data_IF_629590038724
#
_entry.id   IF_629590038724
#
_cell.length_a   1.000
_cell.length_b   1.000
_cell.length_c   1.000
_cell.angle_alpha   90.00
_cell.angle_beta   90.00
_cell.angle_gamma   90.00
#
_symmetry.space_group_name_H-M   'P 1'
#
loop_
_entity.id
_entity.type
_entity.pdbx_description
1 polymer ?
#
# COMPACT_ATOMS: atom_id res chain seq x y z
N UNK A 1 24.33 -22.81 5.48
CA UNK A 1 23.12 -22.62 5.69
C UNK A 1 21.97 -21.99 5.12
N UNK A 2 21.62 -21.61 4.05
CA UNK A 2 21.29 -20.60 3.20
C UNK A 2 20.42 -21.01 2.15
N UNK A 3 20.03 -22.33 1.93
CA UNK A 3 18.88 -22.94 1.38
C UNK A 3 17.51 -22.55 1.85
N UNK A 4 17.43 -22.38 3.33
CA UNK A 4 16.17 -22.06 4.12
C UNK A 4 15.44 -20.66 3.89
N UNK A 5 16.00 -19.82 3.58
CA UNK A 5 16.21 -18.65 3.62
C UNK A 5 15.32 -18.18 2.24
N UNK A 6 16.50 -18.69 1.13
CA UNK A 6 16.37 -18.64 0.05
C UNK A 6 14.87 -19.37 -0.76
N UNK A 7 14.76 -20.99 0.08
CA UNK A 7 13.37 -21.44 -0.44
C UNK A 7 12.02 -20.59 0.45
N UNK A 8 12.33 -20.00 1.40
CA UNK A 8 11.12 -19.13 2.26
C UNK A 8 10.84 -17.97 1.19
N UNK A 9 11.86 -16.92 0.47
CA UNK A 9 12.12 -16.04 -0.42
C UNK A 9 11.04 -16.58 -1.70
N UNK A 10 11.95 -17.45 -2.10
CA UNK A 10 11.31 -17.85 -4.21
C UNK A 10 11.48 -19.57 -4.07
N UNK A 11 10.62 -20.37 -3.89
CA UNK A 11 10.53 -21.55 -4.19
C UNK A 11 9.65 -21.33 -5.83
N UNK A 12 9.82 -21.64 -6.67
CA UNK A 12 9.50 -21.78 -7.90
C UNK A 12 8.37 -23.42 -7.89
N UNK A 13 7.21 -23.21 -8.35
CA UNK A 13 6.14 -22.36 -8.47
C UNK A 13 4.75 -22.73 -7.29
N UNK A 14 4.32 -21.91 -6.29
CA UNK A 14 4.08 -20.12 -6.70
C UNK A 14 4.43 -19.71 -5.52
N UNK A 15 5.09 -18.44 -5.59
CA UNK A 15 5.41 -17.46 -4.70
C UNK A 15 4.44 -17.55 -3.05
N UNK A 16 4.88 -18.27 -2.36
CA UNK A 16 3.73 -18.13 -0.99
C UNK A 16 3.78 -17.08 -0.55
N UNK A 17 4.85 -15.72 -0.80
CA UNK A 17 4.56 -14.27 -0.25
C UNK A 17 3.70 -13.74 -0.98
N UNK A 18 3.69 -14.11 -2.11
CA UNK A 18 2.43 -13.35 -2.72
C UNK A 18 1.32 -13.80 -2.80
N UNK A 19 1.00 -15.00 -2.85
CA UNK A 19 -0.14 -16.06 -2.73
C UNK A 19 -0.52 -15.59 -0.80
N UNK A 20 0.36 -15.61 0.18
CA UNK A 20 -0.04 -14.78 1.22
C UNK A 20 -0.33 -13.07 1.11
N UNK A 21 0.39 -12.00 0.63
CA UNK A 21 -0.05 -10.72 0.50
C UNK A 21 -1.06 -10.76 0.00
N UNK A 22 -1.52 -11.39 -0.79
CA UNK A 22 -2.99 -11.72 -1.59
C UNK A 22 -4.47 -11.88 -1.07
N UNK A 23 -3.92 -13.11 0.02
CA UNK A 23 -5.07 -13.61 0.60
C UNK A 23 -5.36 -12.71 1.77
N UNK A 24 -4.43 -12.24 2.68
CA UNK A 24 -4.24 -11.18 3.27
C UNK A 24 -4.60 -9.49 2.92
N UNK A 25 -4.58 -9.66 1.57
CA UNK A 25 -4.84 -8.34 1.25
C UNK A 25 -6.87 -8.61 1.29
N UNK A 26 -7.37 -9.75 0.65
CA UNK A 26 -8.47 -10.32 -0.14
C UNK A 26 -9.57 -10.41 1.60
N UNK A 27 -8.49 -11.20 2.44
CA UNK A 27 -9.30 -11.22 3.88
C UNK A 27 -9.25 -9.90 4.41
N UNK A 28 -8.50 -8.73 4.53
CA UNK A 28 -8.74 -7.13 4.80
C UNK A 28 -9.66 -6.51 4.19
N UNK A 29 -9.99 -7.01 2.73
CA UNK A 29 -10.67 -6.39 2.10
C UNK A 29 -12.15 -6.67 2.44
N UNK A 30 -12.55 -8.23 2.23
CA UNK A 30 -13.61 -8.82 2.53
C UNK A 30 -14.11 -8.60 4.14
N UNK A 31 -12.74 -7.98 5.11
CA UNK A 31 -13.39 -7.86 6.78
C UNK A 31 -14.05 -6.13 6.50
N UNK A 32 -13.06 -5.26 5.53
CA UNK A 32 -13.69 -4.01 5.74
C UNK A 32 -14.58 -3.78 5.17
N UNK A 33 -15.20 -4.46 4.47
CA UNK A 33 -16.49 -4.77 3.44
C UNK A 33 -17.95 -5.19 4.37
N UNK A 34 -17.36 -6.07 5.14
CA UNK A 34 -18.34 -6.73 6.38
C UNK A 34 -18.86 -5.61 7.06
N UNK A 35 -17.08 -4.85 8.14
CA UNK A 35 -17.63 -3.90 8.83
C UNK A 35 -18.46 -2.85 8.31
N UNK A 36 -18.69 -2.76 6.94
CA UNK A 36 -19.02 -1.69 6.11
C UNK A 36 -20.42 -1.94 5.97
N UNK A 37 -20.99 -3.61 5.88
CA UNK A 37 -22.48 -3.82 6.26
C UNK A 37 -22.73 -3.54 7.23
N UNK A 38 -21.91 -3.69 8.04
CA UNK A 38 -22.32 -3.68 9.85
C UNK A 38 -22.42 -2.60 10.75
N UNK A 39 -22.14 -1.88 9.42
CA UNK A 39 -22.43 0.37 10.15
C UNK A 39 -21.05 0.39 10.92
N UNK A 40 -20.02 -0.17 10.85
CA UNK A 40 -18.62 0.46 11.41
C UNK A 40 -17.99 0.94 9.91
N UNK A 41 -18.42 2.34 9.88
CA UNK A 41 -18.18 3.04 8.75
C UNK A 41 -16.57 3.93 9.02
N UNK A 42 -15.46 3.18 8.11
CA UNK A 42 -14.51 3.96 7.89
C UNK A 42 -14.60 5.33 7.99
N UNK A 43 -14.43 6.43 9.24
CA UNK A 43 -14.38 7.34 9.81
C UNK A 43 -13.79 8.50 8.79
N UNK A 44 -14.75 8.79 7.67
CA UNK A 44 -13.64 9.67 6.88
C UNK A 44 -14.50 10.67 7.07
N UNK A 45 -13.88 11.60 7.21
CA UNK A 45 -13.84 13.49 7.80
C UNK A 45 -15.20 13.89 7.62
N UNK A 46 -16.23 13.44 6.84
CA UNK A 46 -17.85 13.85 7.64
C UNK A 46 -18.32 12.72 8.33
N UNK A 47 -18.06 11.71 8.67
CA UNK A 47 -19.04 10.55 9.41
C UNK A 47 -18.71 10.07 10.76
N UNK A 48 -17.64 11.14 11.52
CA UNK A 48 -17.17 10.38 12.80
C UNK A 48 -17.59 11.07 14.31
N UNK A 49 -19.05 11.82 13.97
CA UNK A 49 -19.87 12.06 14.82
C UNK A 49 -20.67 10.43 15.36
N UNK A 50 -20.93 9.35 14.32
CA UNK A 50 -21.76 7.90 15.00
C UNK A 50 -20.73 7.30 15.55
N UNK A 51 -19.33 7.07 15.71
CA UNK A 51 -18.59 6.42 16.30
C UNK A 51 -18.07 6.10 17.66
N UNK A 52 -18.22 7.95 18.14
CA UNK A 52 -18.06 8.36 19.15
C UNK A 52 -18.54 7.80 20.29
N UNK A 53 -19.36 7.28 19.87
CA UNK A 53 -20.80 6.76 21.00
C UNK A 53 -20.54 5.31 21.51
N UNK A 54 -19.46 4.83 20.78
CA UNK A 54 -19.37 3.03 20.77
C UNK A 54 -18.04 2.77 21.54
N UNK A 55 -16.96 3.66 20.91
CA UNK A 55 -15.72 3.43 21.70
C UNK A 55 -15.21 3.95 22.60
N UNK A 56 -15.38 4.03 23.76
CA UNK A 56 -15.02 4.63 24.91
C UNK A 56 -13.70 4.90 25.57
N UNK A 57 -12.35 3.73 24.80
CA UNK A 57 -11.13 3.80 24.82
C UNK A 57 -10.69 4.13 23.74
N UNK A 58 -9.72 5.08 22.94
CA UNK A 58 -8.66 5.29 22.49
C UNK A 58 -8.50 7.08 22.15
N UNK A 59 -7.61 7.64 23.02
CA UNK A 59 -6.96 8.66 22.37
C UNK A 59 -6.80 8.88 21.14
N UNK A 60 -7.76 8.62 19.57
CA UNK A 60 -7.85 8.76 18.76
C UNK A 60 -6.91 10.12 18.01
N UNK A 61 -5.81 10.26 18.42
CA UNK A 61 -5.07 11.28 17.49
C UNK A 61 -5.24 11.72 16.19
N UNK A 62 -5.82 12.70 16.19
CA UNK A 62 -6.68 13.51 14.97
C UNK A 62 -5.42 14.07 14.23
N UNK A 63 -5.73 13.69 13.16
CA UNK A 63 -4.42 14.58 12.21
C UNK A 63 -5.21 15.47 10.79
N UNK A 64 -4.77 16.55 10.75
CA UNK A 64 -5.77 17.54 9.92
C UNK A 64 -5.93 16.55 8.29
N UNK A 65 -6.65 16.47 7.84
CA UNK A 65 -7.64 15.68 7.18
C UNK A 65 -6.20 15.53 5.49
N UNK A 66 -5.30 17.00 5.29
CA UNK A 66 -4.50 17.47 4.26
C UNK A 66 -3.04 16.37 5.00
N UNK A 67 -2.26 16.06 6.12
CA UNK A 67 -1.49 15.68 6.73
C UNK A 67 -1.89 14.11 6.70
N UNK A 68 -2.89 13.85 7.07
CA UNK A 68 -3.39 12.20 6.85
C UNK A 68 -3.77 11.86 5.61
N UNK A 69 -4.04 12.78 4.49
CA UNK A 69 -4.00 12.29 3.10
C UNK A 69 -2.29 12.09 2.18
N UNK A 70 -1.21 13.53 2.55
CA UNK A 70 0.14 13.09 2.69
C UNK A 70 0.92 11.74 3.02
N UNK A 71 0.07 10.99 4.01
CA UNK A 71 0.43 9.75 5.11
C UNK A 71 0.01 8.73 4.21
N UNK A 72 -1.35 8.86 3.66
CA UNK A 72 -1.44 8.29 3.10
C UNK A 72 -0.79 7.44 1.80
N UNK A 73 -0.51 8.60 0.98
CA UNK A 73 0.15 8.56 -0.47
C UNK A 73 1.82 8.28 -0.45
N UNK A 74 2.52 9.53 -0.09
CA UNK A 74 3.72 9.53 0.03
C UNK A 74 4.59 7.82 0.76
N UNK A 75 4.38 7.20 1.69
CA UNK A 75 4.84 6.59 1.22
C UNK A 75 5.17 5.24 0.25
N UNK A 76 3.65 5.16 -0.54
CA UNK A 76 3.71 4.36 -1.71
C UNK A 76 4.48 5.39 -2.85
N UNK A 77 4.18 6.41 -2.77
CA UNK A 77 5.34 7.08 -3.83
C UNK A 77 7.03 6.95 -3.62
N UNK A 78 7.74 6.85 -2.51
CA UNK A 78 8.77 6.87 -1.96
C UNK A 78 8.50 5.46 -2.09
N UNK A 79 8.61 4.55 -1.95
CA UNK A 79 8.70 3.31 -2.61
C UNK A 79 8.34 2.92 -4.16
N UNK A 80 7.59 3.36 -4.53
CA UNK A 80 7.77 3.49 -5.81
C UNK A 80 9.09 4.30 -6.65
N UNK A 81 9.58 5.20 -6.43
CA UNK A 81 10.70 6.49 -6.49
C UNK A 81 12.52 5.23 -6.06
N UNK A 82 11.87 4.82 -5.10
CA UNK A 82 12.84 4.07 -4.21
C UNK A 82 13.30 2.27 -5.33
N UNK A 83 11.94 2.17 -5.99
CA UNK A 83 12.36 1.37 -6.90
C UNK A 83 13.28 1.35 -8.49
N UNK A 84 13.72 2.35 -8.47
CA UNK A 84 14.48 3.10 -9.65
C UNK A 84 15.72 3.22 -8.98
N UNK A 85 16.06 3.09 -7.64
CA UNK A 85 17.60 3.26 -6.97
C UNK A 85 17.67 2.34 -6.55
N UNK A 86 17.01 1.05 -6.34
CA UNK A 86 17.68 -0.01 -6.15
C UNK A 86 18.11 -0.88 -7.40
N UNK A 87 19.43 -1.06 -7.62
CA UNK A 87 19.90 -1.75 -8.78
C UNK A 87 19.17 -3.30 -8.55
N UNK A 88 18.46 -3.42 -9.62
CA UNK A 88 17.91 -5.16 -10.08
C UNK A 88 16.22 -4.70 -9.80
N UNK A 89 15.96 -3.74 -9.25
CA UNK A 89 14.13 -4.23 -8.71
C UNK A 89 13.74 -3.91 -9.66
N UNK A 90 14.06 -3.02 -10.98
CA UNK A 90 13.36 -2.70 -12.00
C UNK A 90 13.97 -2.93 -13.13
N UNK A 91 13.94 -4.45 -13.92
CA UNK A 91 14.49 -4.90 -14.27
C UNK A 91 13.49 -5.29 -15.72
N UNK A 92 13.36 -4.95 -17.45
CA UNK A 92 12.94 -5.06 -18.08
C UNK A 92 11.93 -4.30 -18.51
N UNK A 93 11.72 -4.08 -19.91
CA UNK A 93 10.89 -2.60 -20.32
C UNK A 93 9.18 -2.79 -19.13
N UNK A 94 8.59 -3.61 -18.84
CA UNK A 94 7.51 -3.92 -18.11
C UNK A 94 7.34 -3.12 -16.88
N UNK A 95 8.26 -3.71 -16.34
CA UNK A 95 8.75 -3.21 -14.88
C UNK A 95 8.67 -1.94 -14.54
N UNK A 96 9.89 -1.34 -15.57
CA UNK A 96 9.94 0.22 -16.24
C UNK A 96 8.57 0.65 -16.46
N UNK A 97 7.78 0.34 -17.11
CA UNK A 97 6.10 1.16 -17.32
C UNK A 97 5.03 0.74 -15.83
N UNK A 98 5.51 0.04 -15.27
CA UNK A 98 4.69 -0.27 -14.40
C UNK A 98 5.20 0.45 -13.34
N UNK A 99 6.92 0.70 -12.66
CA UNK A 99 7.06 1.84 -11.62
C UNK A 99 7.01 2.93 -12.10
N UNK A 100 6.89 3.12 -13.50
CA UNK A 100 6.48 4.74 -13.55
C UNK A 100 5.36 5.04 -14.10
N UNK A 101 4.59 4.13 -14.29
CA UNK A 101 2.74 4.34 -14.11
C UNK A 101 2.18 4.69 -12.08
N UNK A 102 3.25 3.87 -11.52
CA UNK A 102 3.11 3.91 -10.15
C UNK A 102 3.30 5.28 -9.46
N UNK A 103 4.55 6.00 -10.50
CA UNK A 103 5.41 7.16 -9.30
C UNK A 103 4.49 8.27 -10.11
N UNK A 104 4.26 8.31 -11.01
CA UNK A 104 3.00 9.27 -11.73
C UNK A 104 2.09 8.94 -11.15
N UNK A 105 1.06 8.26 -11.09
CA UNK A 105 -0.04 7.74 -9.76
C UNK A 105 0.13 8.68 -8.57
N UNK A 106 0.79 8.27 -7.86
CA UNK A 106 0.82 8.75 -6.54
C UNK A 106 1.43 9.84 -6.39
N UNK A 107 2.48 10.31 -7.50
CA UNK A 107 3.10 12.03 -7.36
C UNK A 107 2.10 12.78 -7.77
N UNK A 108 1.05 12.75 -8.85
CA UNK A 108 -0.13 13.15 -8.71
C UNK A 108 -0.87 13.45 -7.76
N UNK A 109 -1.22 12.57 -6.72
CA UNK A 109 -2.41 12.29 -5.73
C UNK A 109 -1.50 13.59 -4.93
N UNK A 110 -0.21 13.67 -4.51
CA UNK A 110 0.35 13.94 -3.68
C UNK A 110 0.50 15.98 -3.89
N UNK A 111 1.14 15.65 -5.44
CA UNK A 111 0.20 17.12 -6.14
C UNK A 111 -0.84 17.74 -5.56
N UNK A 112 -2.14 16.87 -6.18
CA UNK A 112 -3.47 17.30 -5.87
C UNK A 112 -3.44 17.64 -4.03
N UNK A 113 -3.05 16.67 -3.29
CA UNK A 113 -3.19 17.32 -1.96
C UNK A 113 -2.57 18.63 -1.35
N UNK A 114 -1.02 18.41 -2.06
CA UNK A 114 -0.35 19.38 -2.14
C UNK A 114 -1.13 21.03 -2.49
N UNK A 115 -1.36 21.09 -3.67
CA UNK A 115 -1.86 22.23 -4.42
C UNK A 115 -3.02 22.73 -4.46
N UNK A 116 -3.82 21.81 -4.77
CA UNK A 116 -5.58 21.43 -5.56
C UNK A 116 -6.49 21.60 -4.82
N UNK A 117 -6.47 20.60 -3.68
CA UNK A 117 -7.41 19.75 -2.93
C UNK A 117 -7.38 20.83 -1.38
N UNK A 118 -8.89 21.54 -1.29
CA UNK A 118 -8.63 22.14 -0.29
C UNK A 118 -9.51 20.95 1.08
N UNK A 119 -8.85 20.75 1.55
CA UNK A 119 -9.21 19.53 2.56
C UNK A 119 -9.85 20.48 3.87
N UNK A 120 -11.37 19.83 4.12
CA UNK A 120 -11.80 20.31 5.30
C UNK A 120 -11.78 18.99 6.58
N UNK A 121 -11.84 19.61 7.68
CA UNK A 121 -11.77 18.08 8.67
C UNK A 121 -10.65 17.67 8.91
N UNK A 122 -10.78 16.68 9.64
CA UNK A 122 -10.01 15.50 10.62
C UNK A 122 -9.91 14.12 9.82
N UNK A 123 -8.96 13.67 10.25
CA UNK A 123 -9.18 12.16 10.22
C UNK A 123 -8.04 11.72 11.08
N UNK A 124 -8.75 10.29 11.32
CA UNK A 124 -8.14 9.85 12.24
C UNK A 124 -6.84 8.31 11.63
N UNK A 125 -6.04 8.60 12.80
CA UNK A 125 -4.74 8.36 12.73
C UNK A 125 -4.94 6.75 12.80
N UNK A 126 -5.58 6.15 13.10
CA UNK A 126 -6.00 4.86 13.51
C UNK A 126 -6.46 3.84 12.04
N UNK A 127 -7.44 5.00 10.81
CA UNK A 127 -7.74 4.81 10.02
C UNK A 127 -6.42 4.74 9.05
N UNK A 128 -5.76 6.05 8.94
CA UNK A 128 -4.55 6.53 8.42
C UNK A 128 -3.56 5.23 8.17
N UNK A 129 -3.14 4.91 8.94
CA UNK A 129 -2.39 4.08 9.45
C UNK A 129 -2.24 2.93 8.44
N UNK A 130 -3.13 1.89 8.78
CA UNK A 130 -3.69 0.66 8.14
C UNK A 130 -3.75 0.80 6.37
N UNK A 131 -4.41 2.07 6.29
CA UNK A 131 -4.66 2.07 4.87
C UNK A 131 -3.68 2.45 3.77
N UNK A 132 -2.77 3.68 4.92
CA UNK A 132 -1.35 3.82 4.31
C UNK A 132 -0.10 2.46 4.09
N UNK A 133 -0.90 1.93 5.01
CA UNK A 133 0.37 0.50 5.08
C UNK A 133 -0.22 -0.03 3.49
N UNK A 134 -1.50 -0.57 3.71
CA UNK A 134 -1.60 -1.31 2.52
C UNK A 134 -1.42 -0.39 1.11
N UNK A 135 -1.50 0.75 0.79
CA UNK A 135 -1.10 1.27 -0.19
C UNK A 135 0.74 0.86 -0.32
N UNK A 136 1.12 0.80 0.90
CA UNK A 136 2.74 0.79 0.53
C UNK A 136 3.02 -0.63 0.11
N UNK A 137 2.26 -1.73 0.79
CA UNK A 137 2.63 -3.05 0.39
C UNK A 137 2.20 -3.73 -0.81
N UNK A 138 0.76 -2.74 -1.79
CA UNK A 138 0.20 -3.23 -2.89
C UNK A 138 1.56 -2.94 -3.70
N UNK A 139 1.85 -1.45 -3.63
CA UNK A 139 2.68 -1.16 -4.18
C UNK A 139 4.31 -1.67 -4.67
N UNK A 140 4.89 -2.38 -3.32
CA UNK A 140 5.95 -2.85 -3.03
C UNK A 140 5.60 -4.05 -3.90
N UNK A 141 4.68 -5.26 -3.30
CA UNK A 141 3.91 -6.56 -4.12
C UNK A 141 3.65 -6.51 -5.85
N UNK A 142 3.43 -5.40 -6.31
CA UNK A 142 3.34 -5.10 -7.60
C UNK A 142 4.69 -5.18 -8.83
N UNK A 143 5.51 -4.07 -7.52
CA UNK A 143 6.81 -4.27 -8.47
C UNK A 143 8.00 -5.55 -8.18
N UNK A 144 7.43 -6.29 -6.59
CA UNK A 144 8.17 -6.80 -6.40
C UNK A 144 7.89 -8.78 -7.41
N UNK A 145 6.50 -8.46 -7.74
CA UNK A 145 5.82 -9.70 -8.95
C UNK A 145 6.38 -9.24 -10.22
N UNK A 146 6.63 -8.25 -10.73
CA UNK A 146 7.71 -7.55 -12.03
C UNK A 146 8.59 -8.10 -11.93
N UNK A 147 9.58 -8.26 -11.22
CA UNK A 147 11.25 -8.93 -10.57
C UNK A 147 10.67 -10.24 -10.70
N UNK A 148 9.97 -10.65 -10.31
CA UNK A 148 9.37 -12.52 -10.11
C UNK A 148 9.05 -12.84 -11.58
N UNK A 149 8.83 -12.42 -12.02
CA UNK A 149 8.16 -12.94 -13.57
C UNK A 149 9.23 -12.64 -14.53
N UNK A 150 10.06 -12.18 -14.21
CA UNK A 150 11.65 -11.39 -14.95
C UNK A 150 12.59 -12.56 -14.34
N UNK A 151 12.74 -12.96 -13.49
CA UNK A 151 13.34 -13.98 -12.68
C UNK A 151 13.34 -15.61 -13.64
N UNK A 152 11.78 -15.80 -13.54
CA UNK A 152 11.16 -17.00 -14.26
C UNK A 152 11.31 -17.09 -15.67
N UNK A 153 11.72 -15.72 -16.53
CA UNK A 153 11.47 -15.96 -17.65
C UNK A 153 13.15 -15.47 -18.58
N UNK A 154 14.35 -15.34 -17.56
CA UNK A 154 15.70 -15.44 -17.92
C UNK A 154 16.42 -16.16 -16.86
N UNK A 155 16.24 -17.46 -16.96
CA UNK A 155 17.51 -17.75 -15.57
C UNK A 155 18.85 -17.75 -15.45
N UNK A 156 19.36 -16.65 -16.16
CA UNK A 156 20.41 -16.39 -16.30
C UNK A 156 21.36 -15.14 -16.03
N UNK A 157 21.68 -14.75 -14.69
CA UNK A 157 22.65 -13.80 -14.99
C UNK A 157 24.00 -14.73 -15.64
N UNK A 158 24.81 -13.82 -16.03
CA UNK A 158 26.47 -13.88 -16.29
C UNK A 158 26.89 -14.26 -15.02
#
# INVERSE_FOLDING_TARGET
>A
MSSFLFSFVYPPPPSVFVTAMSAISFVSLANTGAAEVRGQHLNYSKFWNAVTSTSSNASSRRLPSREGMLLLYAPALVAALASFAIPGAVVGERARWLSAALSIHFFKRVMEVLFIHQYSGHMLLGSALPISFSYFISTATMIYAQYLTQRCRNPRPT
#
